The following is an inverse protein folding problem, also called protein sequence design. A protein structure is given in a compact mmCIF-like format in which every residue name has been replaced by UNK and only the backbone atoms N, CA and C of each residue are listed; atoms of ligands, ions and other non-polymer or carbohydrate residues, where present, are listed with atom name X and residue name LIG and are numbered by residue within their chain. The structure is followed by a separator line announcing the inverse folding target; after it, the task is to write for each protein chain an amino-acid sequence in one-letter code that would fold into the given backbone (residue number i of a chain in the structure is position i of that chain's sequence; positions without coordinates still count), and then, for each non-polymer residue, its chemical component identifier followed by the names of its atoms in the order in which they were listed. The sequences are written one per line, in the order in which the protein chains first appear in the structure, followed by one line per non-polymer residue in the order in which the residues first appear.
data_IF_337326397721
#
_entry.id   IF_337326397721
#
_cell.length_a   1.000
_cell.length_b   1.000
_cell.length_c   1.000
_cell.angle_alpha   90.00
_cell.angle_beta   90.00
_cell.angle_gamma   90.00
#
_symmetry.space_group_name_H-M   'P 1'
#
loop_
_entity.id
_entity.type
_entity.pdbx_description
1 polymer ?
#
# COMPACT_ATOMS: atom_id res chain seq x y z
N UNK A 1 8.63 13.36 0.49
CA UNK A 1 9.38 12.77 0.31
C UNK A 1 11.82 13.53 0.22
N UNK A 2 12.00 12.53 1.77
CA UNK A 2 13.43 13.45 1.43
C UNK A 2 13.72 13.64 0.65
N UNK A 3 14.47 15.11 0.68
CA UNK A 3 15.33 15.66 -0.37
C UNK A 3 16.08 15.09 -1.16
N UNK A 4 16.73 14.25 -0.69
CA UNK A 4 17.94 13.27 -0.70
C UNK A 4 17.54 12.31 -2.08
N UNK A 5 16.12 11.63 -1.68
CA UNK A 5 15.61 11.27 -2.75
C UNK A 5 14.86 11.69 -3.75
N UNK A 6 14.78 12.99 -3.70
CA UNK A 6 13.97 13.50 -5.17
C UNK A 6 14.51 13.44 -6.08
N UNK A 7 14.18 13.43 -7.18
CA UNK A 7 15.03 13.06 -8.63
C UNK A 7 13.76 13.98 -9.55
N UNK A 8 14.98 14.82 -10.08
CA UNK A 8 14.07 15.70 -11.14
C UNK A 8 13.06 15.31 -12.58
N UNK A 9 13.10 13.66 -12.60
CA UNK A 9 12.75 13.55 -13.90
C UNK A 9 11.79 11.96 -12.83
N UNK A 10 11.07 12.18 -11.78
CA UNK A 10 10.37 11.73 -11.04
C UNK A 10 9.56 12.44 -10.82
N UNK A 11 8.50 12.44 -10.95
CA UNK A 11 6.97 13.18 -10.28
C UNK A 11 5.79 12.15 -9.46
N UNK A 12 5.69 12.65 -8.58
CA UNK A 12 4.91 11.72 -7.51
C UNK A 12 3.76 12.34 -7.07
N UNK A 13 2.81 12.05 -7.73
CA UNK A 13 1.01 12.14 -6.98
C UNK A 13 0.35 11.30 -6.20
N UNK A 14 -0.16 11.52 -5.25
CA UNK A 14 -0.95 10.68 -4.31
C UNK A 14 -2.09 10.84 -4.86
N UNK A 15 -3.07 9.73 -5.44
CA UNK A 15 -3.97 9.43 -6.33
C UNK A 15 -4.61 8.12 -4.78
N UNK A 16 -6.35 9.27 -4.58
CA UNK A 16 -7.09 8.51 -3.52
C UNK A 16 -8.08 7.87 -4.35
N UNK A 17 -8.03 6.28 -3.12
CA UNK A 17 -8.88 5.67 -3.43
C UNK A 17 -10.31 6.46 -2.89
N UNK A 18 -11.38 6.15 -3.79
CA UNK A 18 -12.62 6.89 -3.45
C UNK A 18 -12.86 6.62 -2.15
N UNK A 19 -12.82 5.60 -1.54
CA UNK A 19 -13.28 4.85 -0.38
C UNK A 19 -12.27 3.51 0.02
N UNK A 20 -12.31 3.02 1.20
CA UNK A 20 -11.17 2.32 1.91
C UNK A 20 -11.59 1.67 3.19
N UNK A 21 -11.25 0.57 3.10
CA UNK A 21 -11.01 0.01 5.08
C UNK A 21 -10.37 0.66 5.91
N UNK A 22 -11.06 1.03 7.10
CA UNK A 22 -10.77 2.01 7.89
C UNK A 22 -9.06 1.67 8.28
N UNK A 23 -8.92 0.70 8.93
CA UNK A 23 -7.71 0.41 9.65
C UNK A 23 -7.31 -1.19 9.38
N UNK A 24 -8.22 -1.72 8.29
CA UNK A 24 -7.40 -3.37 7.59
C UNK A 24 -6.99 -4.05 8.80
N UNK A 25 -8.28 -4.08 9.50
CA UNK A 25 -8.18 -5.19 10.72
C UNK A 25 -8.98 -6.46 10.39
N UNK A 26 -9.93 -6.75 9.37
CA UNK A 26 -10.59 -7.86 9.47
C UNK A 26 -10.66 -8.27 7.21
N UNK A 27 -11.12 -9.18 7.45
CA UNK A 27 -11.06 -9.65 5.94
C UNK A 27 -12.14 -8.79 4.86
N UNK A 28 -13.21 -8.32 5.48
CA UNK A 28 -13.70 -7.43 5.43
C UNK A 28 -13.17 -6.16 4.24
N UNK A 29 -12.26 -5.40 5.71
CA UNK A 29 -11.74 -4.27 5.36
C UNK A 29 -11.13 -4.31 4.23
N UNK A 30 -9.73 -5.45 4.11
CA UNK A 30 -9.14 -6.13 3.16
C UNK A 30 -9.68 -6.23 1.76
N UNK A 31 -10.91 -6.94 1.46
CA UNK A 31 -11.76 -7.07 0.22
C UNK A 31 -12.00 -5.67 -0.37
N UNK A 32 -12.46 -4.78 0.61
CA UNK A 32 -13.36 -3.53 0.03
C UNK A 32 -11.85 -2.64 -0.31
N UNK A 33 -10.69 -2.33 0.73
CA UNK A 33 -9.67 -1.87 0.53
C UNK A 33 -9.06 -2.36 -1.33
N UNK A 34 -8.78 -3.68 -1.45
CA UNK A 34 -8.35 -4.41 -2.91
C UNK A 34 -9.51 -3.79 -3.86
N UNK A 35 -10.36 -3.83 -3.61
CA UNK A 35 -11.54 -2.78 -4.69
C UNK A 35 -11.18 -1.38 -5.03
N UNK A 36 -11.38 -1.14 -3.63
CA UNK A 36 -10.95 0.70 -4.16
C UNK A 36 -9.31 0.61 -4.64
N UNK A 37 -8.58 -0.06 -4.21
CA UNK A 37 -7.06 0.27 -4.95
C UNK A 37 -7.19 0.11 -6.23
N UNK A 38 -7.69 -1.11 -6.71
CA UNK A 38 -8.29 -1.41 -7.88
C UNK A 38 -8.63 -0.27 -8.96
N UNK A 39 -9.63 -0.03 -8.51
CA UNK A 39 -10.31 1.43 -8.82
C UNK A 39 -9.23 2.60 -9.22
N UNK A 40 -8.57 2.83 -7.96
CA UNK A 40 -7.53 4.16 -8.20
C UNK A 40 -6.42 3.77 -9.00
N UNK A 41 -6.10 2.49 -9.24
CA UNK A 41 -5.08 1.91 -10.08
C UNK A 41 -5.21 2.09 -11.37
N UNK A 42 -6.38 1.35 -11.98
CA UNK A 42 -7.23 2.08 -13.22
C UNK A 42 -7.30 3.43 -13.68
N UNK A 43 -7.46 4.16 -12.47
CA UNK A 43 -7.82 5.60 -13.06
C UNK A 43 -6.74 6.38 -13.12
N UNK A 44 -5.30 5.99 -12.56
CA UNK A 44 -3.76 6.49 -12.96
C UNK A 44 -3.65 5.71 -13.31
N UNK A 45 -3.85 4.42 -14.77
CA UNK A 45 -3.40 4.53 -16.01
C UNK A 45 -4.58 5.10 -17.04
N UNK A 46 -5.24 5.66 -16.80
CA UNK A 46 -6.05 6.27 -17.40
C UNK A 46 -6.08 8.02 -17.59
N UNK A 47 -5.53 8.56 -16.28
CA UNK A 47 -4.83 9.65 -15.85
C UNK A 47 -3.66 9.88 -16.71
N UNK A 48 -2.82 8.49 -17.46
CA UNK A 48 -1.36 8.52 -18.43
C UNK A 48 -0.13 8.82 -16.62
N UNK A 49 -0.49 7.70 -15.37
CA UNK A 49 0.77 7.76 -14.84
C UNK A 49 1.57 6.49 -15.78
N UNK A 50 3.09 6.57 -15.45
CA UNK A 50 3.97 5.95 -15.87
C UNK A 50 4.03 4.32 -15.14
N UNK A 51 3.99 4.49 -13.94
CA UNK A 51 3.09 3.71 -12.98
C UNK A 51 3.08 3.55 -11.80
N UNK A 52 2.10 2.69 -10.38
CA UNK A 52 1.70 2.51 -9.35
C UNK A 52 2.37 1.86 -8.49
N UNK A 53 2.39 2.87 -7.58
CA UNK A 53 2.91 2.53 -6.30
C UNK A 53 1.56 1.86 -5.20
N UNK A 54 1.57 1.40 -4.89
CA UNK A 54 0.31 0.78 -3.82
C UNK A 54 0.78 1.40 -2.57
N UNK A 55 -0.01 2.09 -1.51
CA UNK A 55 0.55 3.01 -0.51
C UNK A 55 -0.21 2.20 0.41
N UNK A 56 0.12 1.16 0.68
CA UNK A 56 -0.55 0.20 2.05
C UNK A 56 0.77 -1.14 2.42
N UNK A 57 1.10 -1.33 3.06
CA UNK A 57 1.92 -2.60 3.63
C UNK A 57 0.88 -3.99 2.92
N UNK A 58 -0.04 -4.08 3.18
CA UNK A 58 -1.07 -5.35 2.60
C UNK A 58 -0.94 -5.69 1.18
N UNK A 59 -0.18 -4.44 0.73
CA UNK A 59 -0.04 -4.88 -1.19
C UNK A 59 -1.75 -4.83 -1.39
N UNK A 60 -2.67 -4.19 -0.91
CA UNK A 60 -4.14 -4.26 -1.44
C UNK A 60 -3.88 -4.52 -2.74
N UNK A 61 -5.08 -5.22 -3.29
CA UNK A 61 -4.98 -5.52 -5.00
C UNK A 61 -3.86 -5.47 -5.79
N UNK A 62 -2.70 -6.23 -5.34
CA UNK A 62 -1.50 -6.04 -6.13
C UNK A 62 -1.77 -7.01 -7.12
N UNK A 63 -1.50 -8.09 -6.64
CA UNK A 63 -1.43 -9.01 -8.35
C UNK A 63 -3.12 -9.04 -8.99
N UNK A 64 -4.03 -8.33 -8.97
CA UNK A 64 -5.29 -7.84 -9.75
C UNK A 64 -4.62 -6.80 -10.67
N UNK A 65 -4.06 -5.82 -9.79
CA UNK A 65 -3.53 -4.52 -10.76
C UNK A 65 -2.52 -5.75 -11.71
N UNK A 66 -1.57 -5.95 -11.71
CA UNK A 66 -0.43 -6.01 -12.32
C UNK A 66 -1.13 -7.03 -13.59
N UNK A 67 -2.23 -7.46 -13.41
CA UNK A 67 -2.88 -8.67 -14.09
C UNK A 67 -3.91 -7.61 -15.17
N UNK A 68 -4.07 -6.57 -14.71
CA UNK A 68 -4.97 -5.57 -15.34
C UNK A 68 -4.86 -4.33 -16.22
N UNK A 69 -3.40 -4.12 -15.39
CA UNK A 69 -2.36 -2.79 -16.16
C UNK A 69 -1.16 -3.40 -17.18
N UNK A 70 -1.35 -2.14 -18.13
CA UNK A 70 0.33 -2.08 -18.80
C UNK A 70 1.03 -1.34 -18.19
N UNK A 71 0.95 -0.74 -17.21
CA UNK A 71 1.87 0.18 -16.49
C UNK A 71 2.38 -0.81 -15.15
N UNK A 72 3.34 -0.77 -14.94
CA UNK A 72 4.38 -1.39 -13.67
C UNK A 72 3.54 -0.93 -12.40
N UNK A 73 3.49 -1.94 -11.64
CA UNK A 73 2.50 -1.76 -9.63
C UNK A 73 3.60 -2.67 -9.44
N UNK A 74 3.76 -1.46 -7.75
CA UNK A 74 4.79 -1.91 -6.86
C UNK A 74 3.92 -1.93 -5.54
N UNK A 75 4.01 -3.10 -4.66
CA UNK A 75 3.62 -2.99 -3.91
C UNK A 75 4.45 -2.88 -2.54
N UNK A 76 4.81 -2.17 -1.68
CA UNK A 76 5.75 -1.98 -0.44
C UNK A 76 5.96 -2.99 0.37
N UNK A 77 4.93 -3.86 0.84
CA UNK A 77 4.94 -4.83 1.56
C UNK A 77 5.97 -6.19 0.88
N UNK A 78 5.77 -6.62 -0.56
CA UNK A 78 6.53 -7.42 -1.13
C UNK A 78 8.43 -6.57 -1.30
N UNK A 79 8.11 -5.58 -1.73
CA UNK A 79 10.00 -4.79 -2.27
C UNK A 79 10.62 -4.52 -0.74
N UNK A 80 9.54 -4.03 0.53
CA UNK A 80 10.44 -4.50 1.71
C UNK A 80 11.07 -5.61 1.65
N UNK A 81 9.96 -7.00 1.52
CA UNK A 81 10.44 -8.19 1.77
C UNK A 81 11.53 -8.91 1.15
N UNK A 82 11.97 -8.25 0.13
CA UNK A 82 13.09 -8.77 -1.07
C UNK A 82 13.99 -8.01 -0.88
N UNK A 83 13.77 -6.88 -0.14
CA UNK A 83 14.82 -5.72 -0.20
C UNK A 83 16.09 -6.43 1.64
N UNK A 84 15.01 -7.02 2.33
CA UNK A 84 15.06 -7.43 3.53
C UNK A 84 16.19 -8.74 3.45
N UNK A 85 15.52 -9.73 1.92
CA UNK A 85 16.26 -10.48 1.97
C UNK A 85 17.11 -10.66 1.09
N UNK A 86 17.46 -9.53 0.64
CA UNK A 86 19.20 -9.24 -0.12
C UNK A 86 20.61 -8.83 0.93
N UNK A 87 19.72 -8.28 2.48
CA UNK A 87 20.32 -7.59 3.30
C UNK A 87 21.14 -8.90 4.26
N UNK A 88 20.04 -9.75 4.60
CA UNK A 88 19.92 -10.95 5.76
C UNK A 88 19.68 -12.00 5.48
N UNK A 89 20.64 -13.39 6.27
CA UNK A 89 19.98 -14.43 5.46
C UNK A 89 18.01 -14.68 6.44
N UNK A 90 17.76 -13.95 7.44
CA UNK A 90 16.62 -14.06 8.40
C UNK A 90 16.46 -12.30 8.49
N UNK A 91 15.24 -11.93 8.80
CA UNK A 91 14.38 -10.53 9.33
C UNK A 91 12.86 -10.73 9.56
N UNK A 92 12.57 -9.63 10.51
CA UNK A 92 11.93 -9.68 11.51
C UNK A 92 10.94 -8.53 10.54
N UNK A 93 9.60 -8.36 10.65
CA UNK A 93 8.81 -7.27 10.81
C UNK A 93 8.49 -6.49 11.90
N UNK A 94 8.84 -5.09 12.03
CA UNK A 94 8.14 -4.51 13.47
C UNK A 94 6.68 -3.68 12.82
N UNK A 95 5.86 -3.82 13.36
CA UNK A 95 4.51 -3.33 13.21
C UNK A 95 3.70 -2.72 14.31
N UNK A 96 2.64 -1.71 13.88
CA UNK A 96 1.95 -0.80 14.99
C UNK A 96 1.07 -2.15 15.88
N UNK A 97 0.44 -2.60 15.38
CA UNK A 97 -0.78 -3.27 15.68
C UNK A 97 -0.55 -4.83 15.79
N UNK A 98 -1.00 -5.97 16.85
CA UNK A 98 -1.15 -7.37 16.62
C UNK A 98 -2.19 -7.59 15.56
N UNK A 99 -2.95 -7.15 15.59
CA UNK A 99 -4.38 -7.33 14.14
C UNK A 99 -3.82 -7.16 13.15
N UNK A 100 -2.45 -6.54 12.47
CA UNK A 100 -2.27 -6.57 11.30
C UNK A 100 -0.91 -7.52 11.01
N UNK A 101 -0.50 -8.44 11.72
CA UNK A 101 0.24 -9.68 12.12
C UNK A 101 0.03 -10.58 10.80
N UNK A 102 -1.70 -10.96 10.31
CA UNK A 102 -1.83 -11.60 9.17
C UNK A 102 -1.25 -10.90 7.69
N UNK A 103 -1.37 -9.76 7.73
CA UNK A 103 -1.31 -8.75 6.79
C UNK A 103 0.18 -9.69 6.13
N UNK A 104 1.60 -9.47 7.36
CA UNK A 104 2.77 -9.88 6.93
C UNK A 104 3.26 -10.89 6.74
N UNK A 105 1.97 -11.75 7.28
CA UNK A 105 2.12 -13.30 7.15
C UNK A 105 1.63 -13.54 5.56
N UNK A 106 0.61 -12.88 4.99
CA UNK A 106 0.12 -13.19 3.61
C UNK A 106 1.35 -13.27 2.89
N UNK A 107 2.17 -11.77 3.13
CA UNK A 107 3.08 -11.44 2.05
C UNK A 107 4.21 -12.22 2.59
N UNK A 108 4.61 -12.72 3.25
CA UNK A 108 5.86 -14.12 3.12
C UNK A 108 5.13 -15.53 2.45
N UNK A 109 3.87 -15.91 2.59
CA UNK A 109 3.55 -16.83 1.94
C UNK A 109 3.34 -16.50 0.34
N UNK A 110 3.11 -15.30 -0.47
CA UNK A 110 2.87 -15.11 -1.45
C UNK A 110 4.27 -14.96 -2.20
N UNK A 111 5.60 -14.50 -1.37
CA UNK A 111 6.52 -14.61 -1.55
C UNK A 111 7.57 -15.81 -1.40
N UNK A 112 6.89 -16.90 -0.69
CA UNK A 112 7.45 -18.46 -0.40
C UNK A 112 8.95 -17.92 0.60
N UNK A 113 8.82 -16.68 1.64
CA UNK A 113 9.55 -16.17 2.64
C UNK A 113 9.38 -16.49 3.89
N UNK A 114 8.58 -17.88 3.98
CA UNK A 114 8.22 -17.71 5.61
C UNK A 114 9.17 -18.43 6.40
N UNK A 115 10.43 -19.07 5.82
CA UNK A 115 11.62 -19.68 6.65
C UNK A 115 12.50 -18.27 6.72
N UNK A 116 12.44 -17.12 6.24
CA UNK A 116 13.06 -16.13 5.93
C UNK A 116 12.92 -15.21 7.14
N UNK A 117 11.51 -15.17 7.13
CA UNK A 117 10.76 -14.59 8.06
C UNK A 117 11.17 -14.88 9.59
N UNK A 118 11.90 -14.51 10.83
CA UNK A 118 12.32 -14.88 12.28
C UNK A 118 10.96 -14.70 12.90
N UNK A 119 10.49 -13.34 13.17
CA UNK A 119 9.44 -12.57 13.83
C UNK A 119 8.61 -11.71 12.86
N UNK A 120 7.29 -11.50 13.70
CA UNK A 120 6.20 -10.46 13.68
C UNK A 120 6.35 -9.67 15.04
N UNK A 121 6.67 -8.61 15.12
CA UNK A 121 6.80 -7.59 16.82
C UNK A 121 5.92 -6.75 16.40
N UNK A 122 5.18 -6.35 17.28
CA UNK A 122 4.32 -5.13 17.70
C UNK A 122 4.43 -4.54 18.56
N UNK A 123 4.52 -3.20 18.58
CA UNK A 123 4.47 -2.08 19.81
C UNK A 123 2.45 -2.02 20.10
N UNK A 124 2.12 -3.32 20.23
CA UNK A 124 0.52 -3.44 20.18
C UNK A 124 -0.28 -1.68 20.37
N UNK A 125 -0.27 -1.05 19.77
CA UNK A 125 -1.03 0.36 19.64
C UNK A 125 -1.62 -0.06 17.93
N UNK A 126 -3.35 0.72 18.68
CA UNK A 126 -3.99 0.56 17.75
C UNK A 126 -4.07 1.54 16.60
N UNK A 127 -3.92 1.81 15.23
CA UNK A 127 -3.82 2.81 14.55
C UNK A 127 -5.36 3.47 14.48
N UNK A 128 -5.21 5.11 14.48
CA UNK A 128 -5.85 5.96 14.49
C UNK A 128 -5.34 6.70 12.73
N UNK A 129 -6.50 6.38 11.90
CA UNK A 129 -6.55 6.91 10.87
C UNK A 129 -6.76 8.21 10.33
N UNK A 130 -7.27 9.24 11.45
CA UNK A 130 -7.35 10.44 11.43
C UNK A 130 -5.52 10.99 11.60
N UNK A 131 -5.30 10.13 12.46
CA UNK A 131 -3.64 10.88 12.94
C UNK A 131 -2.63 10.80 11.40
N UNK A 132 -2.82 9.86 10.65
CA UNK A 132 -2.07 9.33 9.60
C UNK A 132 -2.34 10.65 8.80
N UNK A 133 -3.35 11.68 8.43
CA UNK A 133 -3.69 12.40 7.67
C UNK A 133 -3.30 13.69 8.04
N UNK A 134 -2.62 14.06 9.26
CA UNK A 134 -2.05 14.97 10.03
C UNK A 134 -1.00 15.72 9.27
N UNK A 135 -1.36 16.82 8.46
CA UNK A 135 -1.02 17.96 8.06
C UNK A 135 -0.58 17.71 7.05
N UNK A 136 -1.74 17.20 5.46
CA UNK A 136 -1.59 16.36 4.34
C UNK A 136 -3.19 16.33 3.95
N UNK A 137 -4.05 16.56 5.14
CA UNK A 137 -5.79 16.47 4.93
C UNK A 137 -6.17 17.30 3.85
N UNK A 138 -5.66 18.86 3.37
CA UNK A 138 -6.17 19.24 2.45
C UNK A 138 -6.18 18.83 1.16
N UNK A 139 -4.84 18.52 0.91
CA UNK A 139 -4.47 16.96 -0.47
C UNK A 139 -4.87 15.94 -0.84
N UNK A 140 -5.30 15.59 0.66
CA UNK A 140 -6.31 13.87 0.30
C UNK A 140 -7.53 14.65 0.01
N UNK A 141 -8.08 15.09 1.46
CA UNK A 141 -9.13 15.41 1.04
C UNK A 141 -9.88 15.86 -0.17
N UNK A 142 -9.03 16.81 -0.95
CA UNK A 142 -9.09 17.20 -2.31
C UNK A 142 -9.15 16.27 -3.43
N UNK A 143 -8.28 15.38 -3.57
CA UNK A 143 -8.23 14.33 -4.02
C UNK A 143 -9.82 12.79 -4.15
N UNK A 144 -10.01 13.29 -2.77
CA UNK A 144 -11.10 12.35 -2.13
C UNK A 144 -12.22 12.58 -3.06
N UNK A 145 -12.83 14.37 -3.49
CA UNK A 145 -13.94 14.81 -4.12
C UNK A 145 -14.67 14.30 -5.40
N UNK A 146 -15.29 13.44 -5.40
CA UNK A 146 -15.77 12.06 -6.59
C UNK A 146 -15.18 13.06 -8.06
N UNK A 147 -14.49 12.47 -8.39
CA UNK A 147 -14.23 12.82 -10.06
C UNK A 147 -15.90 12.51 -10.76
N UNK A 148 -16.14 13.83 -11.17
CA UNK A 148 -17.44 13.97 -11.96
C UNK A 148 -17.54 13.40 -12.28
N UNK A 149 -19.29 12.84 -12.32
CA UNK A 149 -19.51 11.95 -13.85
C UNK A 149 -19.26 12.63 -14.47
N UNK A 150 -18.72 12.57 -15.52
CA UNK A 150 -18.50 12.80 -17.10
C UNK A 150 -20.19 12.82 -17.47
N UNK A 151 -20.69 14.06 -18.00
CA UNK A 151 -22.21 14.36 -18.19
C UNK A 151 -22.53 13.23 -19.04
#
# INVERSE_FOLDING_TARGET
MPASLQRPDLQIDFCSAKNGGKILDSYYEMALADAFVLEAGLAAESEGYDAVCINSMSDSGLSALRSRLDIPVVGPGQACFLTAAMLGHRFSVVTMWDRWKPLYRKVALELEMQSRLASIESIDTRPDAEELLAGKEEVVLRNLRPLRPSD
#
